data_IF_009509335941
#
_entry.id   IF_009509335941
#
_cell.length_a   1.000
_cell.length_b   1.000
_cell.length_c   1.000
_cell.angle_alpha   90.00
_cell.angle_beta   90.00
_cell.angle_gamma   90.00
#
_symmetry.space_group_name_H-M   'P 1'
#
loop_
_entity.id
_entity.type
_entity.pdbx_description
1 polymer ?
#
# COMPACT_ATOMS: atom_id res chain seq x y z
N UNK A 1 -13.45 -10.68 -3.83
CA UNK A 1 -11.48 -10.46 -4.03
C UNK A 1 -11.57 -9.60 -4.73
N UNK A 2 -10.04 -8.53 -4.13
CA UNK A 2 -9.95 -7.58 -4.35
C UNK A 2 -8.97 -7.93 -6.21
N UNK A 3 -9.69 -6.50 -7.13
CA UNK A 3 -9.35 -6.51 -7.97
C UNK A 3 -10.54 -7.22 -9.32
N UNK A 4 -11.57 -8.14 -8.69
CA UNK A 4 -12.02 -9.20 -8.96
C UNK A 4 -13.03 -8.31 -10.74
N UNK A 5 -13.59 -7.42 -10.53
CA UNK A 5 -14.41 -6.79 -11.74
C UNK A 5 -13.05 -6.58 -12.51
N UNK A 6 -11.34 -6.24 -12.74
CA UNK A 6 -10.51 -6.06 -13.51
C UNK A 6 -10.17 -7.21 -14.06
N UNK A 7 -9.66 -8.89 -13.23
CA UNK A 7 -9.69 -9.59 -13.45
C UNK A 7 -10.84 -10.34 -14.05
N UNK A 8 -11.87 -10.36 -13.90
CA UNK A 8 -12.90 -11.09 -14.78
C UNK A 8 -12.62 -10.59 -16.24
N UNK A 9 -12.64 -9.40 -16.37
CA UNK A 9 -12.45 -8.60 -17.31
C UNK A 9 -10.96 -8.95 -18.48
N UNK A 10 -10.18 -8.57 -17.89
CA UNK A 10 -9.14 -9.19 -18.21
C UNK A 10 -8.65 -11.09 -18.73
N UNK A 11 -8.97 -11.30 -17.66
CA UNK A 11 -9.45 -12.41 -17.82
C UNK A 11 -9.61 -13.26 -19.56
N UNK A 12 -11.53 -12.50 -19.83
CA UNK A 12 -11.75 -12.80 -20.77
C UNK A 12 -11.39 -11.88 -21.98
N UNK A 13 -11.04 -11.27 -22.18
CA UNK A 13 -10.09 -10.68 -22.87
C UNK A 13 -8.32 -11.52 -23.43
N UNK A 14 -8.25 -12.00 -22.48
CA UNK A 14 -6.78 -13.17 -22.36
C UNK A 14 -7.55 -14.54 -22.95
N UNK A 15 -8.60 -15.03 -22.65
CA UNK A 15 -9.36 -16.25 -23.18
C UNK A 15 -9.63 -16.17 -24.94
N UNK A 16 -9.80 -14.56 -24.86
CA UNK A 16 -10.50 -14.31 -26.38
C UNK A 16 -8.93 -14.63 -27.69
N UNK A 17 -7.77 -14.35 -27.17
CA UNK A 17 -6.85 -14.29 -27.65
C UNK A 17 -5.71 -15.47 -28.10
N UNK A 18 -6.10 -16.36 -26.53
CA UNK A 18 -5.73 -17.78 -26.42
C UNK A 18 -6.41 -18.94 -27.90
N UNK A 19 -7.69 -18.23 -28.04
CA UNK A 19 -8.62 -18.89 -28.98
C UNK A 19 -8.17 -18.59 -30.21
N UNK A 20 -7.03 -17.92 -30.47
CA UNK A 20 -6.60 -17.52 -31.81
C UNK A 20 -5.09 -18.37 -31.80
N UNK A 21 -4.67 -18.75 -32.88
CA UNK A 21 -3.74 -19.41 -33.23
C UNK A 21 -2.21 -19.05 -33.32
N UNK A 22 -2.94 -17.95 -34.43
CA UNK A 22 -1.94 -16.64 -34.60
C UNK A 22 -2.67 -15.29 -34.50
N UNK A 23 -1.52 -14.11 -33.74
CA UNK A 23 -2.20 -13.15 -33.69
C UNK A 23 -2.12 -11.80 -34.88
N UNK A 24 -2.57 -11.15 -35.07
CA UNK A 24 -2.27 -9.94 -36.31
C UNK A 24 -2.35 -9.24 -35.20
N UNK A 25 -1.94 -7.46 -35.77
CA UNK A 25 -1.69 -6.45 -35.16
C UNK A 25 -3.11 -5.93 -34.79
N UNK A 26 -3.75 -6.28 -35.46
CA UNK A 26 -5.18 -5.89 -35.37
C UNK A 26 -6.49 -6.61 -34.20
N UNK A 27 -5.65 -7.54 -34.23
CA UNK A 27 -5.81 -8.21 -32.65
C UNK A 27 -5.34 -8.34 -31.75
N UNK A 28 -4.07 -7.39 -31.42
CA UNK A 28 -4.06 -6.95 -30.33
C UNK A 28 -4.40 -5.56 -30.05
N UNK A 29 -4.41 -4.73 -31.18
CA UNK A 29 -5.72 -3.30 -30.98
C UNK A 29 -6.63 -3.44 -30.49
N UNK A 30 -7.48 -4.20 -30.79
CA UNK A 30 -8.71 -5.08 -30.18
C UNK A 30 -8.71 -5.63 -28.90
N UNK A 31 -7.70 -6.34 -28.58
CA UNK A 31 -7.39 -6.73 -27.11
C UNK A 31 -7.35 -5.48 -26.43
N UNK A 32 -6.30 -4.21 -26.81
CA UNK A 32 -6.20 -3.27 -25.89
C UNK A 32 -7.31 -2.29 -25.60
N UNK A 33 -8.08 -2.33 -26.95
CA UNK A 33 -9.23 -1.17 -26.25
C UNK A 33 -9.94 -1.91 -24.83
N UNK A 34 -10.29 -2.99 -25.29
CA UNK A 34 -10.76 -4.13 -23.87
C UNK A 34 -10.20 -3.82 -22.51
N UNK A 35 -8.32 -4.01 -22.69
CA UNK A 35 -8.13 -3.76 -21.59
C UNK A 35 -7.91 -2.38 -20.96
N UNK A 36 -7.81 -1.24 -22.10
CA UNK A 36 -8.01 0.05 -21.27
C UNK A 36 -9.50 0.32 -20.85
N UNK A 37 -10.84 -0.02 -21.64
CA UNK A 37 -11.58 -0.01 -20.61
C UNK A 37 -11.94 -0.52 -19.24
N UNK A 38 -11.37 -1.80 -19.51
CA UNK A 38 -11.52 -2.83 -17.98
C UNK A 38 -10.45 -1.71 -16.52
N UNK A 39 -9.84 -0.86 -17.12
CA UNK A 39 -8.47 -0.08 -16.84
C UNK A 39 -9.13 1.14 -15.97
N UNK A 40 -9.94 1.77 -16.86
CA UNK A 40 -10.82 2.84 -16.75
C UNK A 40 -12.06 2.57 -15.85
N UNK A 41 -12.76 1.50 -15.76
CA UNK A 41 -13.96 1.07 -14.87
C UNK A 41 -13.27 0.65 -14.02
N UNK A 42 -11.86 0.25 -13.80
CA UNK A 42 -11.64 0.13 -12.42
C UNK A 42 -10.66 1.51 -11.49
N UNK A 43 -11.10 2.76 -12.10
CA UNK A 43 -11.39 3.95 -11.72
C UNK A 43 -9.38 4.09 -11.99
N UNK A 44 -8.92 3.67 -12.54
CA UNK A 44 -7.36 3.89 -13.01
C UNK A 44 -7.43 5.24 -13.65
N UNK A 45 -6.55 6.35 -13.56
CA UNK A 45 -6.45 7.59 -14.21
C UNK A 45 -5.73 7.26 -15.39
N UNK A 46 -6.97 8.19 -16.15
CA UNK A 46 -6.89 8.14 -17.90
C UNK A 46 -4.97 8.39 -18.60
N UNK A 47 -4.07 9.32 -18.01
CA UNK A 47 -2.64 9.23 -17.98
C UNK A 47 -2.13 7.96 -17.73
N UNK A 48 -2.45 7.55 -16.86
CA UNK A 48 -1.81 6.17 -16.37
C UNK A 48 -2.14 5.06 -17.42
N UNK A 49 -3.43 4.63 -17.88
CA UNK A 49 -4.41 4.15 -18.55
C UNK A 49 -3.22 4.22 -20.03
N UNK A 50 -3.34 5.44 -20.73
CA UNK A 50 -2.87 5.71 -22.12
C UNK A 50 -1.22 5.32 -22.21
N UNK A 51 -0.61 5.64 -21.27
CA UNK A 51 0.80 5.40 -20.88
C UNK A 51 1.30 3.82 -20.96
N UNK A 52 0.30 3.26 -20.10
CA UNK A 52 0.42 1.70 -20.29
C UNK A 52 -0.21 1.44 -21.50
N UNK A 53 -0.99 1.48 -21.69
CA UNK A 53 -1.65 0.76 -23.06
C UNK A 53 -0.75 0.97 -24.65
N UNK A 54 0.27 1.98 -24.40
CA UNK A 54 0.85 2.22 -25.55
C UNK A 54 2.43 1.57 -25.42
N UNK A 55 2.61 1.40 -23.98
CA UNK A 55 3.91 0.83 -24.05
C UNK A 55 3.72 -0.79 -24.02
N UNK A 56 2.61 -1.35 -23.79
CA UNK A 56 2.01 -2.65 -23.90
C UNK A 56 2.00 -3.13 -24.87
N UNK A 57 0.99 -2.17 -26.50
CA UNK A 57 0.43 -2.70 -27.57
C UNK A 57 2.40 -2.62 -28.34
N UNK A 58 3.10 -1.22 -28.38
CA UNK A 58 4.74 -0.93 -28.78
C UNK A 58 5.04 -2.86 -28.61
N UNK A 59 5.04 -3.43 -27.02
CA UNK A 59 5.99 -4.56 -27.03
C UNK A 59 5.22 -5.82 -28.13
N UNK A 60 4.14 -5.15 -27.74
CA UNK A 60 2.75 -6.44 -27.84
C UNK A 60 2.76 -7.19 -29.47
N UNK A 61 3.24 -5.77 -30.49
CA UNK A 61 3.58 -5.84 -31.94
C UNK A 61 4.41 -6.29 -32.69
N UNK A 62 5.67 -6.33 -31.53
CA UNK A 62 6.48 -6.38 -32.51
C UNK A 62 7.03 -8.59 -32.70
N UNK A 63 7.86 -8.29 -33.97
CA UNK A 63 7.76 -9.53 -34.74
C UNK A 63 7.88 -10.79 -33.78
N UNK A 64 9.30 -10.73 -32.42
CA UNK A 64 9.38 -11.91 -31.57
C UNK A 64 7.99 -12.62 -31.05
N UNK A 65 6.87 -11.35 -30.96
CA UNK A 65 5.50 -12.01 -30.22
C UNK A 65 4.68 -12.34 -30.98
N UNK A 66 4.61 -11.89 -32.78
CA UNK A 66 3.49 -12.12 -33.38
C UNK A 66 3.83 -13.73 -34.32
N UNK A 67 5.49 -13.94 -34.59
CA UNK A 67 5.99 -14.99 -34.85
C UNK A 67 6.02 -16.27 -33.58
N UNK A 68 5.60 -15.66 -32.56
CA UNK A 68 5.66 -17.06 -31.36
C UNK A 68 4.89 -17.72 -31.58
N UNK A 69 5.34 -18.81 -31.34
CA UNK A 69 4.37 -20.46 -31.22
C UNK A 69 3.25 -20.06 -30.50
N UNK A 70 3.65 -19.04 -29.19
CA UNK A 70 2.31 -19.06 -28.78
C UNK A 70 2.30 -17.26 -28.11
N UNK A 71 1.28 -16.90 -29.22
CA UNK A 71 1.78 -14.97 -29.14
C UNK A 71 0.81 -14.29 -27.85
N UNK A 72 -0.55 -15.54 -27.40
CA UNK A 72 -1.29 -14.42 -26.59
C UNK A 72 -0.24 -15.09 -24.97
N UNK A 73 0.48 -16.12 -25.02
CA UNK A 73 1.32 -16.12 -23.27
C UNK A 73 2.12 -15.09 -23.64
N UNK A 74 2.80 -14.87 -24.61
CA UNK A 74 3.36 -13.84 -24.68
C UNK A 74 3.21 -11.98 -24.32
N UNK A 75 1.53 -11.72 -25.14
CA UNK A 75 1.06 -10.84 -24.83
C UNK A 75 0.61 -10.54 -23.05
N UNK A 76 0.35 -11.78 -22.69
CA UNK A 76 -0.35 -12.05 -21.29
C UNK A 76 1.06 -11.92 -20.28
N UNK A 77 2.24 -12.51 -20.95
CA UNK A 77 3.48 -11.71 -20.03
C UNK A 77 4.34 -10.47 -20.36
N UNK A 78 3.78 -9.95 -21.05
CA UNK A 78 3.93 -8.79 -21.09
C UNK A 78 2.99 -7.56 -20.49
N UNK A 79 1.92 -7.72 -20.27
CA UNK A 79 0.69 -7.19 -19.52
C UNK A 79 1.48 -7.18 -18.04
N UNK A 80 1.71 -8.36 -17.84
CA UNK A 80 2.61 -8.84 -16.29
C UNK A 80 3.29 -7.64 -15.63
N UNK A 81 3.88 -7.78 -16.93
CA UNK A 81 5.48 -7.34 -16.32
C UNK A 81 5.49 -5.78 -16.41
N UNK A 82 4.45 -5.20 -17.57
CA UNK A 82 4.20 -3.42 -17.20
C UNK A 82 3.00 -3.23 -16.32
N UNK A 83 2.47 -4.27 -15.25
CA UNK A 83 1.72 -3.98 -14.15
C UNK A 83 2.50 -3.95 -13.21
N UNK A 84 3.39 -4.80 -13.18
CA UNK A 84 4.31 -5.20 -12.08
C UNK A 84 5.22 -3.95 -11.75
N UNK A 85 5.87 -3.19 -13.13
CA UNK A 85 6.69 -1.97 -13.46
C UNK A 85 5.92 -0.65 -12.75
N UNK A 86 4.53 -0.44 -13.15
CA UNK A 86 4.03 0.32 -12.79
C UNK A 86 3.14 0.60 -11.36
N UNK A 87 3.53 -0.94 -10.66
CA UNK A 87 3.28 -0.65 -9.39
C UNK A 87 4.59 -0.73 -8.67
N UNK A 88 5.63 -0.41 -9.04
CA UNK A 88 6.85 -0.35 -8.80
C UNK A 88 8.34 -1.36 -8.77
N UNK A 89 7.75 -2.21 -9.30
CA UNK A 89 8.71 -3.83 -9.76
C UNK A 89 9.05 -4.64 -8.77
N UNK A 90 9.48 -4.01 -7.44
CA UNK A 90 9.66 -5.07 -6.37
C UNK A 90 8.87 -4.67 -5.24
N UNK A 91 8.96 -5.02 -4.57
CA UNK A 91 8.73 -4.93 -2.58
C UNK A 91 9.33 -3.46 -2.69
N UNK A 92 8.87 -2.59 -1.85
CA UNK A 92 9.44 -1.49 -1.21
C UNK A 92 9.78 -1.56 0.52
N UNK A 93 10.58 -2.24 0.87
CA UNK A 93 10.59 -1.99 2.70
C UNK A 93 10.85 -0.60 3.30
N UNK A 94 10.57 -1.17 4.57
CA UNK A 94 9.94 0.34 5.50
C UNK A 94 12.27 0.36 5.41
N UNK A 95 12.59 1.47 5.76
CA UNK A 95 14.31 1.97 6.21
C UNK A 95 13.81 1.82 7.74
N UNK A 96 14.71 1.48 8.12
CA UNK A 96 15.15 1.46 9.94
C UNK A 96 16.51 2.86 9.51
N UNK A 97 16.21 3.31 11.03
CA UNK A 97 17.57 3.73 11.21
C UNK A 97 18.95 3.44 11.58
N UNK A 98 19.46 4.26 11.53
CA UNK A 98 21.01 3.35 11.85
C UNK A 98 21.30 3.64 13.45
N UNK A 99 20.36 4.49 14.35
CA UNK A 99 20.87 4.48 15.58
C UNK A 99 18.68 4.03 16.58
N UNK A 100 19.02 3.47 16.75
CA UNK A 100 16.51 3.12 17.32
C UNK A 100 17.23 4.46 18.06
N UNK A 101 15.72 4.59 18.49
CA UNK A 101 14.47 4.25 17.32
C UNK A 101 14.26 4.59 15.79
N UNK A 102 13.95 3.38 14.90
CA UNK A 102 13.09 4.05 14.09
C UNK A 102 12.15 4.40 14.21
N UNK A 103 11.79 5.67 13.72
CA UNK A 103 10.54 6.92 13.74
C UNK A 103 9.79 6.88 12.59
N UNK A 104 8.27 6.55 12.65
CA UNK A 104 7.81 5.84 12.00
C UNK A 104 6.42 6.79 12.04
N UNK A 105 6.53 8.15 11.29
CA UNK A 105 5.49 8.97 11.23
C UNK A 105 4.24 8.81 10.43
N UNK A 106 3.01 8.01 11.44
CA UNK A 106 1.73 7.73 10.18
C UNK A 106 0.84 9.23 10.23
N UNK A 107 0.71 9.57 8.42
CA UNK A 107 -0.02 10.16 8.03
C UNK A 107 -1.30 10.08 7.65
N UNK A 108 -2.52 10.35 7.30
CA UNK A 108 -3.80 10.42 6.69
C UNK A 108 -4.69 11.21 6.58
N UNK A 109 -6.29 10.89 5.89
CA UNK A 109 -6.88 11.83 6.17
C UNK A 109 -8.40 10.34 7.12
N UNK A 110 -9.09 11.62 8.16
CA UNK A 110 -10.25 10.88 8.74
C UNK A 110 -10.67 9.84 7.90
N UNK A 111 -10.67 8.34 8.61
CA UNK A 111 -11.79 7.42 8.34
C UNK A 111 -10.44 6.43 7.11
N UNK A 112 -9.96 6.65 6.69
CA UNK A 112 -8.75 6.42 6.25
C UNK A 112 -8.26 4.61 6.59
N UNK A 113 -8.58 4.47 8.61
CA UNK A 113 -8.14 3.38 8.97
C UNK A 113 -6.77 3.50 9.57
N UNK A 114 -6.42 4.68 9.67
CA UNK A 114 -4.95 5.31 10.36
C UNK A 114 -4.39 4.43 11.15
N UNK A 115 -5.31 5.09 12.62
CA UNK A 115 -5.46 4.53 14.21
C UNK A 115 -5.48 2.82 13.92
N UNK A 116 -6.09 2.14 13.52
CA UNK A 116 -5.84 0.39 13.18
C UNK A 116 -4.97 0.06 12.82
N UNK A 117 -4.40 1.08 11.58
CA UNK A 117 -3.23 0.17 10.63
C UNK A 117 -1.97 0.56 11.21
N UNK A 118 -1.59 1.66 11.59
CA UNK A 118 -0.56 2.14 12.64
C UNK A 118 -0.53 0.69 14.06
N UNK A 119 -1.66 0.23 14.38
CA UNK A 119 -1.53 -0.64 15.45
C UNK A 119 -1.06 -1.62 14.55
N UNK A 120 -1.70 -2.47 13.52
CA UNK A 120 -1.39 -3.37 12.91
C UNK A 120 0.31 -3.84 12.17
N UNK A 121 0.88 -2.12 11.71
CA UNK A 121 2.00 -2.55 11.36
C UNK A 121 3.22 -2.72 12.27
N UNK A 122 2.75 -2.06 13.66
CA UNK A 122 3.54 -2.12 14.59
C UNK A 122 3.43 -3.61 15.06
N UNK A 123 2.08 -4.31 15.36
CA UNK A 123 2.14 -5.64 15.21
C UNK A 123 2.80 -6.59 14.42
N UNK A 124 2.88 -6.50 13.38
CA UNK A 124 3.61 -6.79 12.26
C UNK A 124 5.30 -6.92 12.45
N UNK A 125 5.83 -5.55 12.55
CA UNK A 125 6.77 -5.74 13.54
C UNK A 125 7.60 -6.10 14.81
N UNK A 126 6.56 -6.17 15.81
CA UNK A 126 6.87 -7.17 16.43
C UNK A 126 7.00 -8.31 16.63
N UNK A 127 6.39 -9.03 15.25
CA UNK A 127 5.86 -10.65 15.12
C UNK A 127 8.00 -11.13 14.61
N UNK A 128 8.27 -9.78 14.30
CA UNK A 128 9.88 -10.23 13.49
C UNK A 128 10.79 -9.68 14.80
N UNK A 129 10.37 -9.61 15.99
CA UNK A 129 11.48 -9.27 16.87
C UNK A 129 12.01 -7.70 17.42
N UNK A 130 10.94 -6.51 16.55
CA UNK A 130 11.29 -5.53 17.33
C UNK A 130 10.16 -5.28 18.63
N UNK A 131 10.56 -4.26 18.75
CA UNK A 131 10.08 -3.39 20.32
C UNK A 131 9.09 -2.21 19.84
N UNK A 132 8.38 -2.17 19.08
CA UNK A 132 7.68 -1.07 18.88
C UNK A 132 7.07 -0.29 19.93
N UNK A 133 6.76 1.20 19.83
CA UNK A 133 5.59 1.98 20.84
C UNK A 133 4.96 2.86 20.40
N UNK A 134 3.58 2.78 20.66
CA UNK A 134 2.71 3.02 20.15
C UNK A 134 2.62 5.05 20.32
N UNK A 135 2.23 5.86 19.57
CA UNK A 135 2.11 7.53 20.38
C UNK A 135 0.74 7.55 19.87
N UNK A 136 0.24 8.46 20.90
CA UNK A 136 -1.18 9.08 20.46
C UNK A 136 -0.71 10.54 20.09
N UNK A 137 -0.65 11.16 18.74
CA UNK A 137 -0.40 12.29 18.70
C UNK A 137 -1.60 12.65 18.02
N UNK A 138 -2.98 11.94 17.68
CA UNK A 138 -4.35 13.01 17.34
C UNK A 138 -5.31 13.20 18.94
N UNK A 139 -4.42 14.17 19.08
CA UNK A 139 -4.97 15.13 20.62
C UNK A 139 -6.51 15.78 20.44
N UNK A 140 -7.11 15.92 19.42
CA UNK A 140 -8.33 16.14 19.18
C UNK A 140 -9.64 15.73 19.06
N UNK A 141 -9.58 14.52 19.36
CA UNK A 141 -10.71 13.40 19.50
C UNK A 141 -9.86 12.69 20.21
N UNK A 142 -10.62 12.78 21.50
CA UNK A 142 -10.51 11.93 23.15
C UNK A 142 -10.58 10.33 22.41
N UNK A 143 -11.46 10.19 21.42
CA UNK A 143 -11.90 8.31 21.30
C UNK A 143 -10.04 8.20 20.35
N UNK A 144 -9.60 8.66 20.02
CA UNK A 144 -9.15 8.29 19.19
C UNK A 144 -7.49 7.78 20.11
N UNK A 145 -7.20 8.51 21.21
CA UNK A 145 -6.26 7.82 22.18
C UNK A 145 -6.82 6.63 22.92
N UNK A 146 -7.72 6.60 23.42
CA UNK A 146 -8.52 5.89 23.73
C UNK A 146 -8.32 4.07 22.81
N UNK A 147 -9.07 4.42 21.49
CA UNK A 147 -8.57 3.40 20.70
C UNK A 147 -7.23 3.09 20.42
N UNK A 148 -6.09 3.79 20.37
CA UNK A 148 -5.10 3.52 20.38
C UNK A 148 -4.79 2.60 21.31
N UNK A 149 -4.75 2.86 22.92
CA UNK A 149 -4.77 2.01 23.99
C UNK A 149 -5.44 0.74 23.60
N UNK A 150 -6.62 0.67 23.16
CA UNK A 150 -7.44 -0.59 23.58
C UNK A 150 -6.74 -1.50 22.54
N UNK A 151 -6.32 -0.94 21.21
CA UNK A 151 -5.56 -1.86 20.16
C UNK A 151 -4.54 -2.25 20.61
N UNK A 152 -3.70 -1.28 21.08
CA UNK A 152 -2.16 -1.63 21.73
C UNK A 152 -2.00 -2.93 22.91
N UNK A 153 -3.35 -2.53 23.75
CA UNK A 153 -3.39 -3.50 24.42
C UNK A 153 -4.10 -5.02 24.29
N UNK A 154 -4.59 -5.09 22.84
CA UNK A 154 -4.49 -6.41 22.53
C UNK A 154 -4.02 -7.06 21.65
N UNK A 155 -2.80 -6.11 21.22
CA UNK A 155 -1.56 -6.38 20.48
C UNK A 155 -0.23 -6.41 21.61
N UNK A 156 -0.15 -6.45 23.04
CA UNK A 156 0.56 -6.42 23.79
C UNK A 156 1.65 -5.43 23.31
N UNK A 157 1.26 -4.35 23.03
CA UNK A 157 2.09 -3.44 22.54
C UNK A 157 1.68 -2.22 23.44
N UNK A 158 3.05 -1.37 24.06
CA UNK A 158 2.79 -0.06 24.66
C UNK A 158 2.45 1.29 24.21
N UNK A 159 1.40 1.83 24.75
CA UNK A 159 1.06 2.94 24.18
C UNK A 159 1.64 4.14 24.80
N UNK A 160 2.14 5.25 24.17
CA UNK A 160 2.26 6.33 24.81
C UNK A 160 1.57 7.68 24.89
N UNK A 161 1.30 8.06 25.72
CA UNK A 161 0.63 9.02 25.78
C UNK A 161 0.55 10.64 26.67
N UNK A 162 -0.07 11.25 26.31
CA UNK A 162 -0.14 12.52 27.52
C UNK A 162 -0.85 13.88 27.00
N UNK A 163 -2.11 12.84 27.17
CA UNK A 163 -3.64 13.87 26.81
C UNK A 163 -3.38 14.83 26.03
N UNK A 164 -4.26 15.76 26.01
CA UNK A 164 -5.09 16.44 24.71
C UNK A 164 -3.67 17.74 25.17
N UNK A 165 -2.49 17.60 24.97
CA UNK A 165 -1.35 18.97 24.86
C UNK A 165 -0.85 19.04 23.05
N UNK A 166 0.18 19.67 23.16
CA UNK A 166 0.63 19.91 21.53
C UNK A 166 1.15 18.40 20.80
N UNK A 167 0.84 18.24 19.98
CA UNK A 167 1.01 16.70 19.74
C UNK A 167 2.65 17.28 19.00
N UNK A 168 3.42 17.71 19.06
CA UNK A 168 5.26 17.93 19.09
C UNK A 168 5.91 17.52 20.08
N UNK A 169 5.47 17.96 21.22
CA UNK A 169 5.82 18.06 22.57
C UNK A 169 5.49 16.33 23.06
N UNK A 170 4.49 15.76 22.18
CA UNK A 170 4.33 14.15 22.44
C UNK A 170 5.07 13.60 21.93
N UNK A 171 5.21 13.97 20.57
CA UNK A 171 6.43 12.98 19.61
C UNK A 171 7.87 13.21 20.17
N UNK A 172 8.27 14.49 20.40
CA UNK A 172 9.42 14.55 21.39
C UNK A 172 9.45 13.30 22.91
N UNK A 173 8.44 13.80 23.33
CA UNK A 173 8.62 12.80 24.68
C UNK A 173 8.69 11.35 24.49
N UNK A 174 7.65 10.86 23.34
CA UNK A 174 7.46 9.35 23.03
C UNK A 174 9.19 9.06 22.37
N UNK A 175 9.72 9.45 21.50
CA UNK A 175 11.33 9.15 21.51
C UNK A 175 11.73 8.84 22.41
N UNK A 176 12.07 10.23 23.53
CA UNK A 176 13.00 10.02 24.52
C UNK A 176 12.27 8.90 25.58
N UNK A 177 11.26 8.35 25.78
CA UNK A 177 10.29 7.38 26.90
C UNK A 177 10.59 6.00 25.75
N UNK A 178 10.93 5.91 23.77
CA UNK A 178 11.60 4.72 23.50
C UNK A 178 12.68 4.49 23.70
N UNK A 179 13.77 5.48 24.19
CA UNK A 179 15.04 5.28 24.26
C UNK A 179 15.90 5.08 25.40
N UNK A 180 15.00 5.34 26.52
CA UNK A 180 15.00 5.32 28.15
C UNK A 180 14.88 3.59 28.63
N UNK A 181 13.15 3.37 27.20
CA UNK A 181 12.37 1.59 27.80
C UNK A 181 13.14 0.87 26.86
N UNK A 182 13.89 0.89 25.58
CA UNK A 182 14.55 -0.40 25.20
C UNK A 182 13.40 -0.03 23.60
N UNK A 183 12.57 0.51 23.21
CA UNK A 183 11.84 0.28 22.30
C UNK A 183 12.71 0.87 20.77
N UNK A 184 12.94 0.19 19.88
CA UNK A 184 13.38 0.24 19.07
C UNK A 184 13.13 0.82 17.27
N UNK A 185 11.52 0.81 17.96
CA UNK A 185 10.80 1.70 16.53
C UNK A 185 9.40 2.06 17.45
N UNK A 186 8.96 3.43 16.82
CA UNK A 186 8.18 4.19 17.33
C UNK A 186 7.37 5.17 16.38
N UNK A 187 6.06 4.68 16.51
CA UNK A 187 5.18 4.89 15.56
C UNK A 187 4.43 6.21 16.06
N UNK A 188 4.05 7.03 15.56
CA UNK A 188 2.95 8.17 15.68
C UNK A 188 2.12 8.16 15.05
N UNK A 189 0.98 7.89 15.84
CA UNK A 189 -0.29 8.04 15.44
C UNK A 189 -1.19 9.43 15.29
N UNK A 190 -0.75 10.50 14.71
CA UNK A 190 -1.08 11.66 14.17
C UNK A 190 -2.54 11.67 13.59
N UNK A 191 -2.75 13.15 14.00
CA UNK A 191 -4.33 13.65 13.73
C UNK A 191 -4.52 13.72 12.26
N UNK A 192 -6.17 13.06 12.04
CA UNK A 192 -6.46 13.33 10.69
C UNK A 192 -7.56 13.95 10.92
N UNK A 193 -8.14 14.62 9.22
CA UNK A 193 -9.69 15.72 9.40
C UNK A 193 -9.92 15.18 8.21
N UNK A 194 -11.01 15.42 7.66
CA UNK A 194 -11.78 14.76 6.51
C UNK A 194 -11.58 15.63 5.45
N UNK A 195 -10.55 16.31 5.52
CA UNK A 195 -9.76 17.45 4.59
C UNK A 195 -8.60 17.99 4.78
N UNK A 196 -7.84 18.13 3.89
CA UNK A 196 -6.29 18.88 3.89
C UNK A 196 -6.46 19.99 4.01
N UNK A 197 -6.23 20.68 4.90
CA UNK A 197 -5.89 21.69 5.68
C UNK A 197 -4.72 22.38 5.61
N UNK A 198 -4.82 23.66 6.02
CA UNK A 198 -2.99 24.89 6.01
C UNK A 198 -2.86 24.34 7.50
N UNK A 199 -3.82 24.13 8.66
CA UNK A 199 -3.99 23.75 10.09
C UNK A 199 -3.48 22.46 10.13
N UNK A 200 -3.60 21.52 9.67
CA UNK A 200 -3.21 20.06 9.80
C UNK A 200 -1.84 20.50 8.83
N UNK A 201 -1.49 20.59 7.96
CA UNK A 201 -0.42 20.58 6.94
C UNK A 201 0.95 20.85 8.02
N UNK A 202 0.32 22.23 8.58
CA UNK A 202 1.40 23.24 9.75
C UNK A 202 2.00 22.30 10.55
N UNK A 203 0.50 21.93 11.46
CA UNK A 203 0.95 20.39 12.63
C UNK A 203 2.02 19.56 12.01
N UNK A 204 1.66 19.08 11.19
CA UNK A 204 2.72 17.67 10.47
C UNK A 204 4.01 18.47 10.21
N UNK A 205 3.89 19.16 9.93
CA UNK A 205 5.41 20.32 9.20
C UNK A 205 6.40 19.92 10.55
N UNK A 206 5.90 20.75 11.81
CA UNK A 206 5.90 20.99 12.84
C UNK A 206 7.04 19.32 13.66
N UNK A 207 5.82 18.72 13.73
CA UNK A 207 6.38 17.20 14.50
C UNK A 207 7.18 16.69 13.49
N UNK A 208 7.31 16.71 11.84
CA UNK A 208 8.67 16.25 10.86
C UNK A 208 9.74 16.81 11.26
N UNK A 209 9.25 18.38 11.94
CA UNK A 209 11.03 18.95 11.92
C UNK A 209 11.64 18.79 13.07
N UNK A 210 10.48 18.58 14.56
CA UNK A 210 11.24 18.17 15.41
C UNK A 210 11.49 17.02 15.81
N UNK A 211 10.79 15.50 15.47
CA UNK A 211 11.28 14.15 15.32
C UNK A 211 11.96 13.56 14.38
N UNK A 212 12.38 14.66 13.10
CA UNK A 212 13.05 13.68 11.83
C UNK A 212 12.83 12.40 11.76
N UNK A 213 11.38 11.77 11.20
CA UNK A 213 11.24 10.72 11.33
C UNK A 213 11.68 9.81 10.40
N UNK A 214 12.09 8.94 10.49
CA UNK A 214 12.61 7.80 9.14
C UNK A 214 12.15 7.80 7.85
N UNK A 215 11.26 7.28 8.51
CA UNK A 215 9.86 7.29 7.54
C UNK A 215 8.57 7.88 7.64
N UNK A 216 8.02 8.56 6.62
CA UNK A 216 6.77 9.02 6.46
C UNK A 216 5.72 8.12 5.81
N UNK A 217 4.92 7.76 6.15
CA UNK A 217 3.90 6.87 5.61
C UNK A 217 2.55 7.34 5.36
N UNK A 218 2.00 7.15 4.47
CA UNK A 218 0.25 7.50 3.99
C UNK A 218 -0.75 6.58 4.07
N UNK A 219 -1.31 6.54 4.99
CA UNK A 219 -3.13 5.78 5.28
C UNK A 219 -4.02 6.30 4.13
N UNK A 220 -3.78 5.48 2.61
CA UNK A 220 -5.30 5.69 2.08
C UNK A 220 -5.79 4.55 2.09
N UNK A 221 -7.39 4.76 1.29
CA UNK A 221 -8.72 3.70 1.38
C UNK A 221 -8.36 3.82 0.13
N UNK A 222 -7.97 1.86 -0.55
CA UNK A 222 -8.15 1.96 -1.59
C UNK A 222 -9.81 2.00 -2.18
N UNK A 223 -10.55 2.13 -1.69
CA UNK A 223 -11.53 1.94 -1.90
C UNK A 223 -12.47 3.21 -2.35
N UNK A 224 -11.52 4.34 -2.20
CA UNK A 224 -11.80 5.64 -2.62
C UNK A 224 -11.44 6.25 -4.35
N UNK A 225 -10.61 5.09 -4.41
CA UNK A 225 -9.92 5.09 -6.03
C UNK A 225 -9.18 6.36 -5.83
N UNK A 226 -9.71 7.38 -7.13
CA UNK A 226 -8.90 8.08 -7.39
C UNK A 226 -8.87 9.47 -6.16
N UNK A 227 -9.27 9.30 -5.44
CA UNK A 227 -9.62 10.30 -4.24
C UNK A 227 -8.21 9.91 -3.08
N UNK A 228 -8.13 8.40 -2.90
CA UNK A 228 -6.98 7.92 -2.74
C UNK A 228 -6.04 8.65 -3.62
N UNK A 229 -5.37 8.48 -4.71
CA UNK A 229 -4.33 9.27 -5.53
C UNK A 229 -4.26 10.64 -5.30
N UNK A 230 -5.64 11.38 -4.99
CA UNK A 230 -5.70 12.85 -4.68
C UNK A 230 -4.36 12.88 -3.92
N UNK A 231 -5.37 12.17 -2.69
CA UNK A 231 -4.97 13.11 -1.16
C UNK A 231 -3.56 12.14 -1.26
N UNK A 232 -2.67 11.10 -1.97
CA UNK A 232 -1.51 10.83 -1.92
C UNK A 232 -0.84 12.23 -2.51
N UNK A 233 -1.18 12.38 -3.73
CA UNK A 233 -0.23 13.53 -4.45
C UNK A 233 -0.10 14.55 -3.58
N UNK A 234 -1.45 15.21 -2.79
CA UNK A 234 -1.58 16.44 -1.74
C UNK A 234 -0.41 15.82 -1.12
N UNK A 235 -0.32 15.13 -0.18
CA UNK A 235 0.26 14.68 1.05
C UNK A 235 1.98 15.14 0.84
N UNK A 236 2.23 13.72 -0.44
CA UNK A 236 3.55 14.78 -1.29
C UNK A 236 4.20 15.53 -1.31
N UNK A 237 3.06 16.69 -1.98
CA UNK A 237 3.35 18.13 -2.30
C UNK A 237 3.76 18.87 -1.14
N UNK A 238 2.96 18.70 0.12
CA UNK A 238 2.89 19.45 1.13
C UNK A 238 4.05 19.24 2.27
N UNK A 239 3.86 18.09 2.59
CA UNK A 239 4.72 17.40 3.87
C UNK A 239 5.97 16.70 3.34
N UNK A 240 5.87 15.92 1.83
CA UNK A 240 7.19 14.79 2.05
C UNK A 240 6.31 13.55 2.10
N UNK A 241 6.25 12.09 1.43
CA UNK A 241 5.91 10.94 2.03
C UNK A 241 6.87 10.10 1.57
N UNK A 242 7.40 8.58 2.28
CA UNK A 242 8.24 7.85 1.93
C UNK A 242 8.03 6.76 1.33
N UNK A 243 6.63 6.55 1.60
CA UNK A 243 5.29 5.32 1.10
C UNK A 243 4.28 5.27 1.50
N UNK A 244 3.60 4.36 1.14
CA UNK A 244 2.15 4.59 0.92
C UNK A 244 1.86 3.09 1.95
N UNK A 245 0.15 3.08 2.68
CA UNK A 245 -0.39 2.24 3.12
C UNK A 245 -1.82 1.85 2.91
N UNK A 246 -1.84 0.82 1.69
CA UNK A 246 -3.10 0.86 0.96
C UNK A 246 -3.64 0.17 1.91
N UNK A 247 -5.11 0.39 2.02
CA UNK A 247 -6.22 -0.53 3.44
C UNK A 247 -7.63 -0.58 2.39
N UNK A 248 -8.13 -1.76 3.00
CA UNK A 248 -9.47 -2.25 2.50
C UNK A 248 -9.24 -2.62 1.32
N UNK A 249 -8.13 -3.16 1.17
CA UNK A 249 -7.81 -3.75 -0.75
C UNK A 249 -8.17 -5.05 -0.64
N UNK A 250 -9.14 -5.84 0.54
CA UNK A 250 -9.70 -7.19 0.00
C UNK A 250 -11.03 -6.79 -0.25
N UNK A 251 -11.70 -5.92 -0.35
CA UNK A 251 -13.34 -5.41 -0.26
C UNK A 251 -13.70 -5.08 -2.24
N UNK A 252 -14.57 -4.57 -1.92
CA UNK A 252 -14.54 -4.19 -3.48
C UNK A 252 -14.07 -3.47 -3.91
N UNK A 253 -12.83 -2.76 -4.07
CA UNK A 253 -12.00 -1.78 -4.21
C UNK A 253 -11.68 -2.65 -5.81
N UNK A 254 -11.76 -1.70 -6.93
CA UNK A 254 -11.58 -1.64 -8.34
C UNK A 254 -10.56 -1.87 -8.68
N UNK A 255 -9.19 -1.30 -7.95
CA UNK A 255 -7.49 -1.42 -7.99
C UNK A 255 -7.37 -0.02 -8.39
N UNK A 256 -7.75 0.84 -9.17
CA UNK A 256 -7.08 2.14 -9.28
C UNK A 256 -6.24 2.77 -8.75
N UNK A 257 -6.29 3.19 -7.29
CA UNK A 257 -5.46 3.31 -6.65
C UNK A 257 -4.54 2.47 -6.24
N UNK A 258 -4.07 1.58 -6.20
CA UNK A 258 -2.76 0.50 -6.97
C UNK A 258 -2.26 0.61 -7.10
N UNK A 259 -2.72 0.84 -8.30
CA UNK A 259 -1.90 1.47 -9.51
C UNK A 259 -1.68 2.58 -10.07
N UNK A 260 -2.13 3.53 -9.72
CA UNK A 260 -2.22 5.16 -9.99
C UNK A 260 -1.24 6.07 -9.05
N UNK A 261 -1.05 5.66 -7.51
CA UNK A 261 -0.03 6.01 -6.54
C UNK A 261 1.28 6.31 -7.12
N UNK A 262 2.15 5.22 -7.33
CA UNK A 262 3.62 5.08 -7.53
C UNK A 262 3.37 5.94 -8.91
N UNK A 263 2.82 5.89 -9.74
CA UNK A 263 2.52 6.65 -11.23
C UNK A 263 2.44 8.23 -11.02
N UNK A 264 1.45 8.58 -9.72
CA UNK A 264 0.84 10.07 -9.75
C UNK A 264 2.17 10.69 -8.76
N UNK A 265 2.73 9.96 -7.84
CA UNK A 265 3.42 10.54 -6.36
C UNK A 265 5.36 9.86 -6.97
N UNK A 266 5.50 9.13 -7.37
CA UNK A 266 6.54 8.40 -7.35
C UNK A 266 7.29 7.81 -6.43
N UNK A 267 6.31 7.68 -5.35
CA UNK A 267 6.54 6.91 -4.03
C UNK A 267 5.94 5.87 -3.68
N UNK A 268 6.32 4.65 -3.34
CA UNK A 268 6.22 3.02 -3.37
C UNK A 268 4.77 2.88 -2.54
N UNK A 269 3.95 2.46 -2.65
CA UNK A 269 3.10 1.24 -1.69
C UNK A 269 4.00 0.34 -1.13
N UNK A 270 4.24 -0.01 0.29
CA UNK A 270 4.84 -0.30 0.93
C UNK A 270 4.51 -1.54 2.39
N UNK A 271 2.91 -1.20 2.03
CA UNK A 271 2.07 -2.63 2.70
C UNK A 271 0.65 -2.51 2.50
N UNK A 272 -0.24 -3.47 2.74
CA UNK A 272 -1.54 -3.03 2.29
C UNK A 272 -2.38 -3.94 3.33
N UNK A 273 -3.34 -3.36 3.79
CA UNK A 273 -4.61 -4.22 4.75
C UNK A 273 -5.27 -4.93 4.03
N UNK A 274 -5.64 -5.90 4.49
CA UNK A 274 -6.52 -6.93 3.61
C UNK A 274 -7.47 -7.47 4.51
N UNK A 275 -8.12 -6.79 5.52
CA UNK A 275 -9.24 -7.01 6.33
C UNK A 275 -8.97 -6.20 7.49
N UNK A 276 -9.85 -6.61 8.66
CA UNK A 276 -10.40 -6.19 9.07
C UNK A 276 -9.78 -6.34 10.94
N UNK A 277 -9.29 -7.60 10.81
CA UNK A 277 -8.49 -8.12 11.80
C UNK A 277 -7.09 -7.23 11.97
N UNK A 278 -6.74 -7.43 13.43
CA UNK A 278 -5.64 -7.33 13.57
C UNK A 278 -3.79 -7.57 12.46
N UNK A 279 -4.40 -8.21 12.71
CA UNK A 279 -2.94 -9.33 12.08
C UNK A 279 -2.84 -9.12 10.45
N UNK A 280 -4.26 -8.63 9.68
CA UNK A 280 -4.57 -8.71 8.14
C UNK A 280 -3.51 -7.16 8.09
N UNK A 281 -2.09 -7.59 7.73
CA UNK A 281 -1.36 -6.15 6.95
C UNK A 281 -0.49 -7.06 6.32
N UNK A 282 0.08 -7.00 5.29
CA UNK A 282 0.71 -7.54 4.65
C UNK A 282 1.82 -6.71 3.59
N UNK A 283 3.19 -6.93 3.86
CA UNK A 283 3.78 -6.13 2.78
C UNK A 283 3.43 -6.41 1.45
N UNK A 284 3.44 -5.38 0.31
CA UNK A 284 3.02 -5.16 -0.95
C UNK A 284 4.33 -5.37 -2.13
N UNK A 285 3.70 -6.26 -2.51
CA UNK A 285 4.69 -7.18 -3.47
C UNK A 285 4.03 -6.70 -5.11
N UNK A 286 4.47 -5.99 -6.31
CA UNK A 286 3.75 -5.75 -7.09
C UNK A 286 3.93 -6.50 -8.28
N UNK A 287 4.89 -7.77 -8.05
CA UNK A 287 4.68 -8.80 -8.93
C UNK A 287 3.43 -9.81 -8.31
N UNK A 288 2.67 -10.59 -7.23
CA UNK A 288 2.12 -10.77 -7.01
C UNK A 288 1.04 -10.21 -7.02
N UNK A 289 0.95 -8.84 -6.83
CA UNK A 289 -0.65 -8.33 -7.34
C UNK A 289 -0.70 -8.32 -8.90
N UNK A 290 0.01 -8.06 -9.63
CA UNK A 290 -0.05 -8.42 -11.20
C UNK A 290 -0.56 -9.72 -11.53
N UNK A 291 -0.07 -10.64 -10.94
CA UNK A 291 -0.64 -12.34 -10.84
C UNK A 291 -1.76 -11.97 -10.52
N UNK A 292 -2.36 -11.16 -9.40
CA UNK A 292 -3.41 -11.76 -8.82
C UNK A 292 -4.51 -10.98 -9.48
N UNK A 293 -4.50 -9.69 -10.55
CA UNK A 293 -5.03 -9.18 -11.10
C UNK A 293 -5.36 -9.74 -12.54
N UNK A 294 -4.04 -10.92 -12.79
CA UNK A 294 -4.66 -11.55 -14.49
C UNK A 294 -5.42 -12.98 -13.95
N UNK A 295 -5.18 -13.31 -12.61
CA UNK A 295 -6.43 -14.28 -12.25
C UNK A 295 -5.33 -15.52 -12.04
N UNK A 296 -4.02 -15.15 -11.81
CA UNK A 296 -3.10 -16.50 -12.07
C UNK A 296 -2.55 -16.98 -10.24
N UNK A 297 -3.52 -16.29 -9.47
CA UNK A 297 -3.40 -16.38 -7.92
C UNK A 297 -2.47 -16.09 -7.55
N UNK A 298 -2.46 -15.88 -6.39
CA UNK A 298 -1.15 -15.70 -5.24
C UNK A 298 -0.70 -16.67 -4.54
N UNK A 299 0.14 -17.72 -5.48
CA UNK A 299 0.89 -19.20 -4.93
C UNK A 299 2.20 -18.75 -4.30
N UNK A 300 2.55 -17.78 -4.60
CA UNK A 300 4.19 -17.15 -3.41
C UNK A 300 3.68 -16.97 -1.92
N UNK A 301 2.61 -15.65 -2.02
CA UNK A 301 2.13 -15.84 -1.04
C UNK A 301 0.79 -16.50 0.00
N UNK A 302 0.63 -17.07 -0.57
CA UNK A 302 0.32 -18.72 0.07
C UNK A 302 1.08 -19.57 0.90
N UNK A 303 2.33 -19.93 -0.19
CA UNK A 303 3.55 -20.57 0.27
C UNK A 303 4.12 -19.76 2.03
N UNK A 304 4.21 -18.54 1.24
CA UNK A 304 4.86 -18.19 2.94
C UNK A 304 3.91 -17.77 3.83
N UNK A 305 2.60 -17.68 3.82
CA UNK A 305 1.71 -17.89 4.96
C UNK A 305 1.87 -19.25 5.37
N UNK A 306 1.91 -20.25 4.93
CA UNK A 306 1.91 -21.88 5.53
C UNK A 306 3.42 -21.98 6.22
N UNK A 307 4.53 -21.35 5.26
CA UNK A 307 5.99 -21.37 6.02
C UNK A 307 5.46 -20.98 7.54
N UNK A 308 4.64 -19.45 7.50
CA UNK A 308 5.22 -18.59 8.96
C UNK A 308 3.96 -19.58 9.75
N UNK A 309 2.70 -19.76 9.86
CA UNK A 309 2.34 -20.94 10.27
C UNK A 309 3.33 -21.67 10.91
N UNK A 310 3.49 -22.83 10.26
CA UNK A 310 4.66 -23.64 10.67
C UNK A 310 5.92 -23.30 11.26
N UNK A 311 6.32 -22.07 10.89
CA UNK A 311 7.07 -21.58 12.20
C UNK A 311 6.74 -21.26 13.50
N UNK A 312 5.73 -20.65 13.45
CA UNK A 312 4.52 -19.90 14.94
C UNK A 312 4.43 -21.42 15.59
N UNK A 313 4.11 -21.92 15.18
CA UNK A 313 3.86 -23.86 15.72
C UNK A 313 4.95 -24.52 16.01
N UNK A 314 6.16 -24.38 15.55
CA UNK A 314 7.57 -24.47 15.86
C UNK A 314 7.96 -23.95 17.33
N UNK A 315 7.53 -22.73 17.41
CA UNK A 315 8.22 -21.47 18.65
C UNK A 315 7.31 -21.89 19.30
N UNK A 316 6.05 -22.29 19.40
CA UNK A 316 5.35 -22.74 20.73
C UNK A 316 5.61 -23.90 21.04
N UNK A 317 6.30 -24.89 20.56
CA UNK A 317 6.74 -26.07 21.25
C UNK A 317 8.35 -26.29 22.11
#
# INVERSE_FOLDING_TARGET
MAFEGLSEKLNATFKHLRGKGRLSEEDIKLAMREVRLALLEADVSYKVVKDFVKTVSERAVGAEVLDSLAPAQQVIKIVSEELTALMGGANAKLTFAPKPPTIVMMVGLQGAGKTTNVAKLAGYFRKQGHRPLLTACDVYRPAAITQLQVVGKQLNIPVFEMGQIDPVQIAQEAVKYAGDHGNDMVFLDTAGRLHIDEALMDELKRIKAAVKPTEILLVVDAMTGQDAVNAATAFDEALGIDGVVLTKLGGDARGGAALSIRAATGKPIKFMGTGEKLDMIEPFHPDRMAQRILGMGDVLSFIERAEQSIDEEKAKK
#
